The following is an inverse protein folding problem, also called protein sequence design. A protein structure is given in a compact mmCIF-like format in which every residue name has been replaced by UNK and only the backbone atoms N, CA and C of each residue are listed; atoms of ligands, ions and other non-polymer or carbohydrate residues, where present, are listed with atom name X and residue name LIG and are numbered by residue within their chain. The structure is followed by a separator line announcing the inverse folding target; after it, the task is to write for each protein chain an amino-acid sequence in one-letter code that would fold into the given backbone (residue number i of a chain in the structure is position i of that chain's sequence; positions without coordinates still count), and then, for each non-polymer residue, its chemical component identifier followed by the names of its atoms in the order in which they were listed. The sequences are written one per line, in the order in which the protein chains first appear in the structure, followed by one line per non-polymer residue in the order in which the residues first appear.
data_IF_823299771312
#
_entry.id   IF_823299771312
#
_cell.length_a   1.000
_cell.length_b   1.000
_cell.length_c   1.000
_cell.angle_alpha   90.00
_cell.angle_beta   90.00
_cell.angle_gamma   90.00
#
_symmetry.space_group_name_H-M   'P 1'
#
loop_
_entity.id
_entity.type
_entity.pdbx_description
1 polymer ?
#
# COMPACT_ATOMS: atom_id res chain seq x y z
N UNK A 1 4.29 3.05 16.15
CA UNK A 1 5.30 1.66 16.88
C UNK A 1 4.31 2.48 18.26
N UNK A 2 4.76 1.40 19.05
CA UNK A 2 4.00 1.14 20.38
C UNK A 2 4.56 1.47 21.19
N UNK A 3 4.83 2.31 22.51
CA UNK A 3 5.30 2.37 23.43
C UNK A 3 4.60 1.85 25.32
N UNK A 4 5.30 0.33 25.12
CA UNK A 4 3.94 0.26 26.72
C UNK A 4 2.42 -0.27 26.01
N UNK A 5 2.71 -0.16 25.22
CA UNK A 5 1.00 -0.98 24.41
C UNK A 5 0.63 0.52 24.43
N UNK A 6 1.07 1.77 24.45
CA UNK A 6 0.09 2.98 24.31
C UNK A 6 1.00 3.66 22.13
N UNK A 7 0.21 4.09 21.51
CA UNK A 7 0.64 4.19 19.97
C UNK A 7 1.34 5.51 20.44
N UNK A 8 2.42 5.73 19.72
CA UNK A 8 3.35 7.16 20.04
C UNK A 8 2.97 7.83 18.69
N UNK A 9 2.35 8.15 18.29
CA UNK A 9 1.72 8.55 17.08
C UNK A 9 0.22 9.18 17.76
N UNK A 10 0.63 10.82 17.62
CA UNK A 10 -0.78 11.30 18.99
C UNK A 10 -1.79 11.96 17.87
N UNK A 11 -1.37 12.21 16.37
CA UNK A 11 -2.19 12.83 15.56
C UNK A 11 -1.35 12.60 13.77
N UNK A 12 -2.16 12.71 12.86
CA UNK A 12 -1.86 12.60 11.21
C UNK A 12 -1.01 13.44 10.89
N UNK A 13 -0.46 14.32 11.54
CA UNK A 13 1.06 14.92 11.01
C UNK A 13 2.21 13.86 11.52
N UNK A 14 1.89 13.33 12.75
CA UNK A 14 3.14 11.79 12.89
C UNK A 14 2.65 10.67 12.17
N UNK A 15 1.44 10.44 12.09
CA UNK A 15 1.00 9.37 11.47
C UNK A 15 1.01 9.48 10.08
N UNK A 16 2.03 8.73 9.55
CA UNK A 16 1.94 8.65 8.00
C UNK A 16 1.11 8.08 7.13
N UNK A 17 0.26 8.57 6.48
CA UNK A 17 -0.75 8.49 5.65
C UNK A 17 -0.23 9.05 4.29
N UNK A 18 -0.73 8.56 3.12
CA UNK A 18 -0.25 8.77 1.85
C UNK A 18 -1.02 10.33 1.83
N UNK A 19 -0.27 11.25 1.04
CA UNK A 19 -0.31 12.38 0.43
C UNK A 19 -0.62 12.48 -0.79
N UNK A 20 -1.67 13.64 -1.06
CA UNK A 20 -2.11 13.86 -3.32
C UNK A 20 -0.56 14.02 -3.66
N UNK A 21 0.35 14.58 -3.15
CA UNK A 21 1.36 14.57 -3.87
C UNK A 21 1.93 13.23 -4.10
N UNK A 22 1.51 12.20 -3.57
CA UNK A 22 2.05 10.40 -3.79
C UNK A 22 0.92 9.98 -3.76
N UNK A 23 -0.40 10.60 -4.24
CA UNK A 23 -0.98 9.68 -5.32
C UNK A 23 -0.41 9.18 -6.92
N UNK A 24 -1.40 7.88 -7.27
CA UNK A 24 -0.93 7.85 -8.90
C UNK A 24 -1.56 9.02 -9.49
N UNK A 25 -0.48 9.67 -10.71
CA UNK A 25 -1.13 10.31 -11.48
C UNK A 25 -1.98 10.27 -12.46
N UNK A 26 -2.35 9.15 -12.33
CA UNK A 26 -3.62 8.39 -12.98
C UNK A 26 -4.23 7.11 -12.68
N UNK A 27 -5.72 7.15 -12.59
CA UNK A 27 -6.03 5.35 -11.62
C UNK A 27 -6.84 5.33 -13.20
N UNK A 28 -7.04 4.31 -13.74
CA UNK A 28 -8.03 3.54 -14.29
C UNK A 28 -8.80 2.33 -13.43
N UNK A 29 -10.26 2.50 -13.81
CA UNK A 29 -11.44 1.74 -13.30
C UNK A 29 -11.70 1.13 -14.51
N UNK A 30 -12.14 -0.40 -14.54
CA UNK A 30 -12.73 -0.80 -15.49
C UNK A 30 -13.82 -1.93 -14.63
N UNK A 31 -14.69 -2.05 -14.80
CA UNK A 31 -15.58 -3.18 -14.34
C UNK A 31 -16.04 -4.41 -15.24
N UNK A 32 -16.27 -5.31 -14.90
CA UNK A 32 -16.10 -6.34 -15.44
C UNK A 32 -17.88 -6.71 -15.47
N UNK A 33 -18.35 -6.91 -16.76
CA UNK A 33 -19.74 -7.55 -16.38
C UNK A 33 -20.02 -8.50 -15.90
N UNK A 34 -21.39 -8.49 -15.47
CA UNK A 34 -21.71 -9.66 -14.43
C UNK A 34 -23.17 -9.92 -14.30
N UNK A 35 -23.57 -11.37 -14.28
CA UNK A 35 -25.03 -11.32 -14.50
C UNK A 35 -25.88 -11.10 -13.23
N UNK A 36 -24.52 -11.63 -11.89
CA UNK A 36 -24.99 -11.84 -10.39
C UNK A 36 -25.42 -10.17 -9.96
N UNK A 37 -26.02 -10.35 -9.01
CA UNK A 37 -26.93 -9.00 -8.00
C UNK A 37 -25.64 -8.31 -7.45
N UNK A 38 -25.61 -7.26 -7.81
CA UNK A 38 -24.78 -6.14 -7.13
C UNK A 38 -24.43 -6.54 -5.83
N UNK A 39 -22.71 -6.52 -5.51
CA UNK A 39 -22.72 -6.19 -3.87
C UNK A 39 -21.33 -5.24 -3.99
N UNK A 40 -21.07 -5.26 -2.15
CA UNK A 40 -20.10 -4.09 -1.76
C UNK A 40 -18.99 -4.05 -2.73
N UNK A 41 -18.42 -3.05 -3.19
CA UNK A 41 -17.35 -2.94 -3.82
C UNK A 41 -16.29 -2.27 -2.65
N UNK A 42 -16.62 -1.54 -1.25
CA UNK A 42 -15.46 -1.01 -0.82
C UNK A 42 -14.56 -1.18 -0.45
N UNK A 43 -13.99 -2.59 0.03
CA UNK A 43 -13.40 -3.58 0.53
C UNK A 43 -12.27 -4.20 -0.91
N UNK A 44 -13.18 -5.21 -1.29
CA UNK A 44 -12.52 -5.70 -2.59
C UNK A 44 -11.08 -5.62 -3.31
N UNK A 45 -11.45 -3.77 -3.30
CA UNK A 45 -9.81 -3.50 -4.27
C UNK A 45 -8.46 -3.42 -3.11
N UNK A 46 -8.58 -3.37 -1.50
CA UNK A 46 -7.57 -3.23 -0.60
C UNK A 46 -6.77 -4.38 -0.37
N UNK A 47 -7.30 -5.54 -0.68
CA UNK A 47 -6.20 -6.87 -0.63
C UNK A 47 -5.12 -7.00 -1.80
N UNK A 48 -5.62 -6.75 -3.24
CA UNK A 48 -4.85 -7.11 -4.13
C UNK A 48 -3.96 -6.01 -4.58
N UNK A 49 -4.50 -4.85 -4.08
CA UNK A 49 -3.14 -3.18 -4.16
C UNK A 49 -1.75 -3.43 -4.03
N UNK A 50 -1.69 -4.14 -2.41
CA UNK A 50 -0.18 -3.88 -2.15
C UNK A 50 0.29 -5.69 -2.65
N UNK A 51 -0.55 -6.56 -3.15
CA UNK A 51 0.17 -7.96 -4.08
C UNK A 51 0.83 -7.10 -5.26
N UNK A 52 0.17 -6.41 -5.59
CA UNK A 52 0.38 -5.60 -7.09
C UNK A 52 1.82 -4.55 -6.84
N UNK A 53 1.78 -4.25 -6.04
CA UNK A 53 2.90 -2.80 -5.39
C UNK A 53 4.28 -3.14 -5.07
N UNK A 54 3.64 -4.80 -4.45
CA UNK A 54 5.23 -5.61 -4.54
C UNK A 54 5.85 -6.42 -5.70
N UNK A 55 4.69 -6.54 -6.65
CA UNK A 55 5.06 -6.71 -7.84
C UNK A 55 5.59 -5.99 -8.67
N UNK A 56 5.02 -4.90 -8.87
CA UNK A 56 5.59 -4.03 -9.50
C UNK A 56 7.52 -3.48 -8.59
N UNK A 57 7.74 -3.22 -7.65
CA UNK A 57 8.30 -3.13 -7.10
C UNK A 57 9.92 -4.15 -7.28
N UNK A 58 9.30 -5.31 -7.39
CA UNK A 58 10.36 -6.13 -7.74
C UNK A 58 10.76 -6.14 -8.87
N UNK A 59 9.70 -5.59 -10.36
CA UNK A 59 9.91 -6.15 -11.65
C UNK A 59 10.98 -4.66 -12.12
N UNK A 60 10.49 -3.46 -11.03
CA UNK A 60 11.53 -1.92 -11.30
C UNK A 60 12.75 -2.08 -10.75
N UNK A 61 13.16 -3.67 -9.60
CA UNK A 61 14.43 -3.24 -8.64
C UNK A 61 14.80 -5.04 -8.89
N UNK A 62 14.46 -5.54 -9.17
CA UNK A 62 14.58 -7.27 -9.05
C UNK A 62 14.70 -7.81 -7.82
N UNK A 63 14.32 -7.00 -6.78
CA UNK A 63 14.46 -7.58 -5.44
C UNK A 63 12.82 -7.72 -5.10
N UNK A 64 12.98 -8.47 -3.87
CA UNK A 64 11.70 -9.39 -3.56
C UNK A 64 11.51 -8.40 -1.79
N UNK A 65 10.05 -7.79 -1.73
CA UNK A 65 9.56 -7.57 -0.25
C UNK A 65 8.55 -8.35 0.05
N UNK A 66 8.72 -8.56 1.08
CA UNK A 66 7.56 -9.27 1.82
C UNK A 66 7.27 -8.62 3.18
N UNK A 67 7.58 -7.42 3.82
CA UNK A 67 7.35 -7.27 5.14
C UNK A 67 6.88 -5.83 4.71
N UNK A 68 5.45 -5.42 5.38
CA UNK A 68 5.00 -4.38 5.39
C UNK A 68 5.20 -3.67 6.42
N UNK A 69 5.17 -2.35 6.47
CA UNK A 69 5.34 -1.22 5.11
C UNK A 69 6.87 -1.58 4.88
N UNK A 70 6.77 -1.64 2.92
CA UNK A 70 8.13 -1.98 2.64
C UNK A 70 8.86 -1.05 2.50
N UNK A 71 8.40 0.16 2.96
CA UNK A 71 10.15 1.09 3.09
C UNK A 71 10.48 0.92 3.98
N UNK A 72 10.42 -0.22 5.01
CA UNK A 72 12.09 -0.50 5.80
C UNK A 72 12.70 -1.54 5.07
N UNK A 73 12.08 -2.60 4.31
CA UNK A 73 12.66 -3.49 3.27
C UNK A 73 13.88 -2.63 2.50
N UNK A 74 13.19 -1.16 1.62
CA UNK A 74 13.38 -0.90 0.61
C UNK A 74 14.88 -0.08 1.36
N UNK A 75 14.82 0.95 2.50
CA UNK A 75 15.74 1.62 3.48
C UNK A 75 16.85 1.44 3.34
N UNK A 76 16.72 0.27 4.16
CA UNK A 76 18.07 -1.24 4.37
C UNK A 76 19.02 -1.42 3.54
N UNK A 77 18.83 -0.94 2.08
CA UNK A 77 19.45 -1.43 1.22
C UNK A 77 20.30 -0.09 0.05
N UNK A 78 19.52 0.99 0.51
CA UNK A 78 20.11 2.53 -0.01
C UNK A 78 21.64 3.19 1.34
N UNK A 79 21.62 2.35 1.77
CA UNK A 79 22.52 2.87 2.73
C UNK A 79 24.16 1.58 2.96
N UNK A 80 23.35 0.52 2.15
CA UNK A 80 24.83 -0.33 1.87
C UNK A 80 25.50 -0.19 0.66
#
# INVERSE_FOLDING_TARGET
TFTKGAPDQTNFDRYRLIRHGEAPKAIEVHFVESDEHPTGLGEPPLPPVMGALANAIYRATGKRVYHQPFIKELRGQMLG
#
